data_IF_286570615431
#
_entry.id   IF_286570615431
#
_cell.length_a   1.000
_cell.length_b   1.000
_cell.length_c   1.000
_cell.angle_alpha   90.00
_cell.angle_beta   90.00
_cell.angle_gamma   90.00
#
_symmetry.space_group_name_H-M   'P 1'
#
loop_
_entity.id
_entity.type
_entity.pdbx_description
1 polymer ?
#
# COMPACT_ATOMS: atom_id res chain seq x y z
N UNK A 1 6.30 33.12 4.00
CA UNK A 1 5.87 31.81 3.31
C UNK A 1 7.19 31.02 3.07
N UNK A 2 7.49 29.89 4.13
CA UNK A 2 7.70 28.98 3.75
C UNK A 2 7.76 27.54 3.20
N UNK A 3 8.25 27.46 1.83
CA UNK A 3 8.24 26.39 1.29
C UNK A 3 8.25 25.41 1.91
N UNK A 4 7.09 24.43 2.52
CA UNK A 4 7.38 23.43 3.68
C UNK A 4 7.97 22.41 2.01
N UNK A 5 9.09 21.79 2.26
CA UNK A 5 9.24 20.86 1.45
C UNK A 5 8.13 19.15 1.04
N UNK A 6 7.53 19.71 -0.19
CA UNK A 6 6.30 19.21 -0.52
C UNK A 6 7.16 17.83 -1.18
N UNK A 7 6.86 16.38 -0.68
CA UNK A 7 7.31 14.99 -1.83
C UNK A 7 7.53 15.13 -2.80
N UNK A 8 8.59 14.92 -3.67
CA UNK A 8 8.49 14.71 -5.09
C UNK A 8 8.02 13.25 -5.05
N UNK A 9 7.36 12.65 -6.61
CA UNK A 9 7.30 11.70 -7.11
C UNK A 9 8.01 10.33 -6.68
N UNK A 10 8.85 10.78 -6.25
CA UNK A 10 9.90 9.33 -5.86
C UNK A 10 9.79 9.21 -4.58
N UNK A 11 9.78 10.22 -3.77
CA UNK A 11 9.52 10.75 -2.32
C UNK A 11 8.24 9.77 -2.13
N UNK A 12 6.84 10.31 -2.84
CA UNK A 12 6.00 9.30 -2.64
C UNK A 12 5.89 7.94 -3.06
N UNK A 13 6.86 7.21 -3.82
CA UNK A 13 6.73 6.20 -4.29
C UNK A 13 7.74 5.08 -3.06
N UNK A 14 8.86 5.90 -2.74
CA UNK A 14 9.47 5.24 -1.34
C UNK A 14 8.64 5.14 0.04
N UNK A 15 7.74 6.07 -0.03
CA UNK A 15 6.65 6.11 1.39
C UNK A 15 5.55 4.68 0.63
N UNK A 16 5.38 4.41 -0.29
CA UNK A 16 4.47 3.38 -0.57
C UNK A 16 5.48 2.41 -0.45
N UNK A 17 6.71 1.85 -1.17
CA UNK A 17 7.56 1.04 -0.98
C UNK A 17 7.88 0.84 0.56
N UNK A 18 8.15 1.59 1.42
CA UNK A 18 7.90 1.51 2.80
C UNK A 18 6.89 1.13 3.60
N UNK A 19 5.68 1.48 3.31
CA UNK A 19 4.31 1.18 3.83
C UNK A 19 3.91 -0.62 3.51
N UNK A 20 4.46 -0.87 1.84
CA UNK A 20 4.49 -2.39 1.38
C UNK A 20 5.29 -3.23 1.68
N UNK A 21 6.58 -2.61 2.34
CA UNK A 21 7.61 -3.76 2.62
C UNK A 21 7.40 -3.73 4.38
N UNK A 22 6.54 -3.53 5.25
CA UNK A 22 5.87 -3.34 6.08
C UNK A 22 5.44 -4.55 6.46
N UNK A 23 3.93 -4.14 6.03
CA UNK A 23 3.01 -5.15 5.39
C UNK A 23 3.47 -7.03 5.36
N UNK A 24 4.40 -6.73 3.99
CA UNK A 24 5.12 -7.56 3.17
C UNK A 24 5.82 -8.84 4.56
N UNK A 25 6.69 -7.68 5.10
CA UNK A 25 7.23 -8.00 6.65
C UNK A 25 6.34 -9.00 7.62
N UNK A 26 5.67 -8.39 8.06
CA UNK A 26 4.56 -9.51 9.11
C UNK A 26 4.12 -9.83 8.65
N UNK A 27 3.91 -10.06 7.14
CA UNK A 27 2.99 -10.97 6.41
C UNK A 27 4.16 -12.75 6.53
N UNK A 28 5.05 -12.07 6.08
CA UNK A 28 5.99 -13.40 6.01
C UNK A 28 6.22 -14.17 7.41
N UNK A 29 5.91 -13.74 8.36
CA UNK A 29 6.26 -14.14 9.80
C UNK A 29 4.71 -15.05 10.04
N UNK A 30 3.55 -14.91 9.27
CA UNK A 30 2.69 -16.03 9.12
C UNK A 30 3.05 -16.99 8.95
N UNK A 31 2.91 -17.98 9.42
CA UNK A 31 2.58 -19.63 8.53
C UNK A 31 1.72 -20.20 7.96
N UNK A 32 1.82 -20.41 6.40
CA UNK A 32 0.20 -20.68 5.87
C UNK A 32 -0.58 -21.43 6.76
N UNK A 33 -0.41 -22.21 7.49
CA UNK A 33 -1.31 -23.32 8.23
C UNK A 33 -1.66 -22.58 10.04
N UNK A 34 -1.89 -21.52 9.90
CA UNK A 34 -2.21 -20.80 11.05
C UNK A 34 -3.05 -19.90 10.95
N UNK A 35 -3.22 -19.69 9.90
CA UNK A 35 -3.87 -17.96 9.77
C UNK A 35 -4.98 -17.83 9.71
N UNK A 36 -6.10 -18.86 10.11
CA UNK A 36 -7.66 -19.24 10.32
C UNK A 36 -7.15 -19.40 11.86
N UNK A 37 -6.27 -19.82 12.85
CA UNK A 37 -6.15 -20.16 14.22
C UNK A 37 -6.12 -19.14 14.97
N UNK A 38 -5.82 -18.11 14.66
CA UNK A 38 -5.30 -16.76 15.71
C UNK A 38 -6.33 -15.29 15.77
N UNK A 39 -7.10 -15.71 16.36
CA UNK A 39 -7.81 -14.68 17.12
C UNK A 39 -7.34 -13.35 17.20
N UNK A 40 -7.41 -12.48 16.20
CA UNK A 40 -7.18 -10.90 15.75
C UNK A 40 -5.42 -11.31 15.67
N UNK A 41 -5.46 -12.33 14.65
CA UNK A 41 -3.95 -11.87 13.49
C UNK A 41 -2.68 -11.40 14.65
N UNK A 42 -1.02 -11.64 13.87
CA UNK A 42 0.22 -11.32 14.30
C UNK A 42 0.09 -9.56 14.49
N UNK A 43 0.61 -9.33 15.75
CA UNK A 43 0.81 -8.28 16.12
C UNK A 43 2.05 -7.49 15.70
N UNK A 44 2.14 -6.81 14.93
CA UNK A 44 3.66 -6.12 14.46
C UNK A 44 4.02 -5.82 15.97
N UNK A 45 5.68 -5.31 16.12
CA UNK A 45 6.37 -4.90 16.74
C UNK A 45 5.97 -3.83 17.34
N UNK A 46 6.42 -2.84 18.42
CA UNK A 46 5.79 -1.71 19.07
C UNK A 46 7.00 -0.61 17.74
N UNK A 47 8.36 -1.38 17.29
CA UNK A 47 9.62 -0.60 16.83
C UNK A 47 9.21 -0.70 14.95
N UNK A 48 8.03 -1.66 14.65
CA UNK A 48 7.49 -2.05 13.25
C UNK A 48 6.30 -1.07 13.07
N UNK A 49 5.43 -1.05 14.28
CA UNK A 49 4.44 0.00 14.23
C UNK A 49 4.92 1.35 14.03
N UNK A 50 5.48 1.98 15.07
CA UNK A 50 6.16 3.68 15.15
C UNK A 50 6.89 3.87 13.83
N UNK A 51 7.27 2.55 12.96
CA UNK A 51 8.25 2.98 11.68
C UNK A 51 7.07 3.02 10.87
N UNK A 52 6.08 2.64 10.67
CA UNK A 52 4.75 2.76 9.82
C UNK A 52 3.97 4.00 10.10
N UNK A 53 3.70 4.06 11.08
CA UNK A 53 3.84 5.44 11.67
C UNK A 53 3.77 6.69 11.27
N UNK A 54 5.46 6.46 11.27
CA UNK A 54 6.47 7.79 10.80
C UNK A 54 5.98 8.10 9.25
N UNK A 55 5.94 7.16 8.88
CA UNK A 55 6.04 7.18 7.50
C UNK A 55 4.76 7.87 7.00
N UNK A 56 3.79 7.49 7.59
CA UNK A 56 2.56 7.83 7.18
C UNK A 56 2.39 9.56 7.93
N UNK A 57 2.71 9.44 8.92
CA UNK A 57 2.86 11.12 9.53
C UNK A 57 3.73 12.35 8.41
N UNK A 58 4.62 11.44 8.14
CA UNK A 58 5.58 12.34 7.35
C UNK A 58 5.15 12.48 6.20
N UNK A 59 4.51 11.50 5.49
CA UNK A 59 3.37 11.74 4.26
C UNK A 59 2.63 12.85 4.46
N UNK A 60 1.74 12.62 5.76
CA UNK A 60 0.56 13.36 5.88
C UNK A 60 1.20 15.10 5.63
N UNK A 61 2.02 15.16 5.85
CA UNK A 61 2.55 16.41 6.46
C UNK A 61 3.52 17.28 5.04
N UNK A 62 3.86 16.12 4.29
CA UNK A 62 4.77 16.59 3.06
C UNK A 62 4.05 16.51 2.12
N UNK A 63 3.46 15.58 1.62
CA UNK A 63 2.18 15.29 0.69
C UNK A 63 2.01 16.87 -0.11
N UNK A 64 2.27 16.89 -1.42
CA UNK A 64 1.99 17.49 -2.12
C UNK A 64 0.09 17.71 -2.39
N UNK A 65 -0.38 18.81 -2.89
CA UNK A 65 -1.51 18.41 -3.28
C UNK A 65 -2.20 17.39 -4.03
N UNK A 66 -1.89 17.03 -5.06
CA UNK A 66 -2.63 15.84 -5.22
C UNK A 66 -2.22 14.50 -4.97
N UNK A 67 -1.70 14.54 -4.26
CA UNK A 67 -1.21 13.04 -3.03
C UNK A 67 -2.12 12.93 -2.10
N UNK A 68 -2.44 14.50 -1.16
CA UNK A 68 -3.05 14.19 -0.07
C UNK A 68 -4.61 13.40 -0.30
N UNK A 69 -5.03 13.13 -1.21
CA UNK A 69 -5.91 11.81 -1.62
C UNK A 69 -5.76 10.49 -0.72
N UNK A 70 -4.39 9.87 -0.80
CA UNK A 70 -3.91 9.01 -0.40
C UNK A 70 -3.19 8.76 0.31
N UNK A 71 -3.83 9.92 1.70
CA UNK A 71 -3.04 9.93 3.52
C UNK A 71 -4.32 8.91 3.86
N UNK A 72 -5.89 9.04 3.54
CA UNK A 72 -7.03 8.17 4.06
C UNK A 72 -6.48 7.00 4.03
N UNK A 73 -6.43 6.52 2.71
CA UNK A 73 -5.40 4.84 2.61
C UNK A 73 -5.13 4.39 3.35
N UNK A 74 -3.54 5.28 3.80
CA UNK A 74 -2.42 4.74 4.50
C UNK A 74 -3.14 4.49 6.16
N UNK A 75 -3.83 5.73 6.57
CA UNK A 75 -4.80 5.69 7.68
C UNK A 75 -5.20 4.31 7.88
N UNK A 76 -6.38 4.12 7.41
CA UNK A 76 -6.77 2.63 6.99
C UNK A 76 -5.65 1.76 7.25
N UNK A 77 -4.89 1.48 6.44
CA UNK A 77 -4.12 0.52 6.46
C UNK A 77 -3.25 0.55 8.14
N UNK A 78 -2.48 1.55 8.39
CA UNK A 78 -2.11 2.08 9.70
C UNK A 78 -2.82 0.65 10.48
N UNK A 79 -4.46 1.30 10.62
CA UNK A 79 -5.16 1.12 12.06
C UNK A 79 -5.29 -0.64 11.75
N UNK A 80 -5.33 -1.50 10.46
CA UNK A 80 -5.14 -2.69 10.48
C UNK A 80 -3.90 -3.05 10.64
N UNK A 81 -2.90 -2.81 10.23
CA UNK A 81 -1.54 -2.91 11.07
C UNK A 81 -1.53 -3.17 11.91
N UNK A 82 -1.41 -2.09 13.09
CA UNK A 82 -1.45 -1.92 14.41
C UNK A 82 -2.41 -2.97 15.33
N UNK A 83 -3.50 -3.19 14.65
CA UNK A 83 -4.58 -4.20 14.86
C UNK A 83 -3.79 -5.91 14.98
N UNK A 84 -2.76 -5.99 13.97
CA UNK A 84 -2.27 -7.38 13.62
C UNK A 84 -3.32 -8.07 12.70
N UNK A 85 -3.95 -7.30 12.04
CA UNK A 85 -4.96 -7.20 10.89
C UNK A 85 -4.57 -7.67 9.34
N UNK A 86 -3.11 -8.18 9.11
CA UNK A 86 -2.60 -7.56 7.90
C UNK A 86 -3.24 -7.42 6.85
N UNK A 87 -4.39 -9.39 6.70
CA UNK A 87 -4.74 -8.84 5.32
C UNK A 87 -5.94 -7.70 5.09
N UNK A 88 -6.71 -6.93 6.15
CA UNK A 88 -7.19 -5.50 6.35
C UNK A 88 -6.41 -4.57 5.86
N UNK A 89 -5.10 -4.96 6.41
CA UNK A 89 -4.04 -3.98 5.60
C UNK A 89 -3.78 -3.61 4.04
N UNK A 90 -4.03 -4.54 3.62
CA UNK A 90 -3.88 -4.85 2.02
C UNK A 90 -4.47 -3.91 1.15
N UNK A 91 -6.15 -4.02 1.49
CA UNK A 91 -6.73 -3.83 0.67
C UNK A 91 -6.74 -1.58 0.42
N UNK A 92 -6.85 -1.02 1.61
CA UNK A 92 -6.28 -0.07 1.14
C UNK A 92 -5.08 0.51 0.72
N UNK A 93 -4.18 -0.20 1.24
CA UNK A 93 -2.81 0.00 -0.20
C UNK A 93 -3.39 0.09 -1.51
N UNK A 94 -3.79 -1.11 -2.18
CA UNK A 94 -4.44 -1.37 -3.07
C UNK A 94 -5.20 -0.21 -3.91
N UNK A 95 -6.14 0.26 -2.67
CA UNK A 95 -6.88 1.20 -3.55
C UNK A 95 -5.98 2.54 -3.50
N UNK A 96 -5.02 2.76 -2.63
CA UNK A 96 -3.56 3.90 -2.61
C UNK A 96 -3.03 3.89 -4.12
N UNK A 97 -2.98 2.96 -4.85
CA UNK A 97 -2.39 2.89 -5.65
C UNK A 97 -3.24 2.98 -6.77
N UNK A 98 -4.27 2.04 -6.85
CA UNK A 98 -5.34 2.31 -7.47
C UNK A 98 -5.52 4.11 -8.38
N UNK A 99 -5.89 4.98 -6.85
CA UNK A 99 -6.00 6.17 -6.78
C UNK A 99 -4.81 6.76 -7.55
N UNK A 100 -3.58 6.26 -7.00
CA UNK A 100 -2.17 7.20 -7.84
C UNK A 100 -2.51 6.78 -9.32
N UNK A 101 -2.65 5.77 -10.00
CA UNK A 101 -2.92 5.40 -11.36
C UNK A 101 -3.96 6.31 -11.91
N UNK A 102 -5.12 6.55 -11.03
CA UNK A 102 -5.46 7.51 -12.29
C UNK A 102 -5.57 8.73 -11.80
N UNK A 103 -4.92 9.37 -10.74
CA UNK A 103 -4.24 11.11 -10.51
C UNK A 103 -3.19 10.65 -12.26
N UNK A 104 -2.69 10.18 -12.50
CA UNK A 104 -2.25 9.78 -13.59
C UNK A 104 -3.24 10.38 -15.21
N UNK A 105 -3.98 9.21 -14.59
CA UNK A 105 -4.89 9.10 -15.68
C UNK A 105 -5.55 10.59 -16.34
N UNK A 106 -5.91 10.87 -15.13
CA UNK A 106 -6.35 12.77 -14.54
C UNK A 106 -5.38 13.56 -15.27
N UNK A 107 -4.22 13.44 -15.82
CA UNK A 107 -3.55 14.49 -15.79
C UNK A 107 -2.57 15.17 -14.27
N UNK A 108 -2.82 14.97 -13.30
CA UNK A 108 -3.17 15.68 -12.17
C UNK A 108 -1.05 14.99 -11.81
N UNK A 109 -0.71 13.93 -12.30
CA UNK A 109 0.86 13.56 -11.59
C UNK A 109 1.24 12.61 -13.23
N UNK A 110 2.46 13.43 -13.46
CA UNK A 110 3.36 12.06 -14.93
C UNK A 110 4.37 11.09 -13.98
N UNK A 111 4.35 10.20 -14.89
CA UNK A 111 5.29 8.38 -14.55
C UNK A 111 5.89 8.11 -15.16
N UNK A 112 7.37 8.57 -15.40
CA UNK A 112 8.21 7.60 -16.25
C UNK A 112 7.67 6.30 -16.49
N UNK A 113 8.30 5.41 -16.91
CA UNK A 113 8.74 3.83 -17.03
C UNK A 113 9.17 3.55 -15.99
N UNK A 114 10.20 3.65 -15.23
CA UNK A 114 10.87 3.20 -14.05
C UNK A 114 9.13 3.08 -12.96
N UNK A 115 9.00 4.03 -13.04
CA UNK A 115 7.81 4.76 -12.23
C UNK A 115 6.93 3.69 -11.89
N UNK A 116 5.86 3.63 -13.24
CA UNK A 116 4.40 3.15 -13.69
C UNK A 116 5.38 1.39 -13.51
N UNK A 117 6.52 0.99 -13.50
CA UNK A 117 6.96 -0.33 -13.28
C UNK A 117 6.94 -0.78 -11.65
N UNK A 118 7.55 0.38 -11.07
CA UNK A 118 7.59 0.36 -9.03
C UNK A 118 6.22 0.04 -9.08
N UNK A 119 5.04 1.22 -9.36
CA UNK A 119 3.39 1.27 -9.46
C UNK A 119 2.82 -0.22 -9.56
N UNK A 120 3.37 -1.13 -10.64
CA UNK A 120 3.46 -2.46 -11.01
C UNK A 120 3.59 -3.26 -9.79
N UNK A 121 4.81 -3.23 -9.57
CA UNK A 121 5.43 -4.21 -8.41
C UNK A 121 4.60 -4.13 -7.12
N UNK A 122 4.36 -2.60 -6.94
CA UNK A 122 3.77 -2.43 -5.90
C UNK A 122 2.53 -3.44 -5.72
N UNK A 123 1.59 -3.34 -6.83
CA UNK A 123 0.49 -4.08 -6.87
C UNK A 123 0.45 -5.83 -6.64
N UNK A 124 1.63 -6.11 -7.54
CA UNK A 124 1.69 -7.47 -7.71
C UNK A 124 2.30 -7.67 -6.06
N UNK A 125 3.29 -7.28 -5.20
CA UNK A 125 3.16 -7.70 -3.88
C UNK A 125 2.38 -7.90 -2.75
N UNK A 126 1.29 -6.77 -2.96
CA UNK A 126 0.13 -6.70 -2.11
C UNK A 126 -0.78 -8.09 -2.80
N UNK A 127 -0.74 -8.08 -3.78
CA UNK A 127 -2.16 -9.52 -4.46
C UNK A 127 -1.17 -10.69 -4.03
N UNK A 128 -0.53 -11.12 -3.78
CA UNK A 128 0.80 -12.34 -3.05
C UNK A 128 0.64 -12.24 -1.76
N UNK A 129 0.06 -11.41 -0.94
CA UNK A 129 -0.14 -11.26 0.64
C UNK A 129 -1.61 -11.95 0.52
N UNK A 130 -2.55 -11.68 0.10
CA UNK A 130 -4.08 -12.01 0.19
C UNK A 130 -3.55 -13.35 -0.18
N UNK A 131 -4.79 -14.14 0.57
CA UNK A 131 -4.78 -15.94 0.13
C UNK A 131 -5.77 -15.63 -0.85
N UNK A 132 -5.66 -16.88 -1.26
CA UNK A 132 -6.25 -16.73 -2.91
C UNK A 132 -7.98 -17.08 -2.86
N UNK A 133 -8.69 -17.19 -1.82
CA UNK A 133 -10.05 -16.74 -1.19
C UNK A 133 -10.16 -15.11 -1.52
N UNK A 134 -9.10 -14.63 -0.73
CA UNK A 134 -9.78 -13.31 -0.70
C UNK A 134 -8.92 -12.47 -1.91
N UNK A 135 -8.70 -13.02 -2.73
CA UNK A 135 -8.45 -12.22 -4.45
C UNK A 135 -9.97 -11.94 -4.87
N UNK A 136 -10.31 -10.73 -5.19
CA UNK A 136 -11.46 -10.37 -5.66
C UNK A 136 -11.19 -11.41 -7.34
N UNK A 137 -12.40 -11.87 -7.55
CA UNK A 137 -12.23 -11.97 -8.84
C UNK A 137 -12.50 -11.62 -10.05
N UNK A 138 -11.31 -10.80 -10.26
CA UNK A 138 -11.40 -10.13 -11.22
C UNK A 138 -11.11 -11.06 -12.82
N UNK A 139 -12.45 -10.86 -13.16
CA UNK A 139 -13.04 -10.86 -14.47
C UNK A 139 -12.25 -10.49 -15.44
N UNK A 140 -10.98 -11.18 -15.91
CA UNK A 140 -10.37 -10.52 -17.02
C UNK A 140 -10.77 -11.12 -18.14
N UNK A 141 -11.27 -10.24 -19.25
CA UNK A 141 -11.57 -10.78 -20.26
C UNK A 141 -11.03 -12.13 -20.92
N UNK A 142 -10.82 -13.16 -21.27
CA UNK A 142 -10.22 -14.64 -21.62
C UNK A 142 -10.03 -13.80 -23.09
N UNK A 143 -8.39 -13.96 -23.24
CA UNK A 143 -7.67 -13.44 -24.82
C UNK A 143 -8.61 -14.73 -25.67
N UNK A 144 -9.28 -13.73 -26.46
CA UNK A 144 -10.09 -14.80 -28.10
C UNK A 144 -8.80 -15.30 -28.65
N UNK A 145 -9.01 -16.44 -28.98
CA UNK A 145 -8.30 -16.87 -29.34
C UNK A 145 -8.21 -17.05 -30.96
N UNK A 146 -7.37 -16.42 -31.82
CA UNK A 146 -7.58 -16.21 -33.41
C UNK A 146 -7.80 -17.24 -34.46
#
# INVERSE_FOLDING_TARGET
MNSKNEMDTVQVLDAFGELIAAVAALAAQVPAKTFSAIPGGIRPTEEATEKYETVVYRFRDQAGPPYRVLYAFFVDSLEAFEAGRIFDAVPPLLQAIERLVDLHKEEKVSFNSAEQNRIREFQQRLEKILPEASKPEVDLPTPETY
#
